data_IF_262672361699
#
_entry.id   IF_262672361699
#
_cell.length_a   1.000
_cell.length_b   1.000
_cell.length_c   1.000
_cell.angle_alpha   90.00
_cell.angle_beta   90.00
_cell.angle_gamma   90.00
#
_symmetry.space_group_name_H-M   'P 1'
#
loop_
_entity.id
_entity.type
_entity.pdbx_description
1 polymer ?
#
# COMPACT_ATOMS: atom_id res chain seq x y z
N UNK A 1 -15.74 14.22 -9.36
CA UNK A 1 -13.98 14.58 -9.30
C UNK A 1 -13.14 14.83 -10.48
N UNK A 2 -13.50 15.93 -10.98
CA UNK A 2 -12.88 16.21 -12.53
C UNK A 2 -11.67 17.53 -12.02
N UNK A 3 -10.63 17.20 -12.70
CA UNK A 3 -9.43 17.85 -12.67
C UNK A 3 -9.52 19.27 -13.71
N UNK A 4 -10.24 20.01 -12.72
CA UNK A 4 -9.54 21.31 -13.84
C UNK A 4 -8.13 22.01 -14.09
N UNK A 5 -7.99 21.93 -15.58
CA UNK A 5 -6.49 22.47 -16.11
C UNK A 5 -5.75 23.25 -15.26
N UNK A 6 -5.73 23.73 -14.33
CA UNK A 6 -5.06 25.07 -13.80
C UNK A 6 -4.14 24.72 -12.73
N UNK A 7 -4.03 23.46 -12.11
CA UNK A 7 -2.62 23.43 -11.51
C UNK A 7 -1.85 22.28 -11.49
N UNK A 8 -0.86 22.54 -11.88
CA UNK A 8 0.13 20.94 -12.02
C UNK A 8 0.65 20.66 -10.95
N UNK A 9 -0.26 19.98 -10.12
CA UNK A 9 0.57 19.64 -8.32
C UNK A 9 -0.65 18.55 -7.36
N UNK A 10 -2.01 19.27 -7.91
CA UNK A 10 -2.73 18.55 -6.66
C UNK A 10 -3.97 17.82 -7.23
N UNK A 11 -3.66 17.25 -8.09
CA UNK A 11 -5.09 15.91 -9.14
C UNK A 11 -4.49 15.05 -8.23
N UNK A 12 -5.60 14.24 -7.62
CA UNK A 12 -5.69 13.30 -7.20
C UNK A 12 -4.67 11.83 -7.87
N UNK A 13 -4.84 11.73 -9.34
CA UNK A 13 -4.51 11.26 -10.06
C UNK A 13 -2.75 11.23 -10.14
N UNK A 14 -2.00 12.29 -9.79
CA UNK A 14 -0.88 12.47 -9.53
C UNK A 14 -0.50 11.80 -8.38
N UNK A 15 -0.72 12.19 -7.46
CA UNK A 15 -0.53 11.66 -5.86
C UNK A 15 -0.70 10.33 -6.08
N UNK A 16 -2.20 9.48 -6.88
CA UNK A 16 -1.88 7.66 -6.98
C UNK A 16 -0.70 7.59 -7.68
N UNK A 17 -0.20 8.30 -8.82
CA UNK A 17 0.71 8.14 -9.96
C UNK A 17 2.02 7.86 -8.83
N UNK A 18 1.91 9.45 -8.00
CA UNK A 18 3.11 9.25 -7.23
C UNK A 18 3.41 8.27 -6.31
N UNK A 19 2.25 7.43 -5.72
CA UNK A 19 2.31 6.71 -4.54
C UNK A 19 3.05 5.33 -5.53
N UNK A 20 2.32 5.10 -6.42
CA UNK A 20 2.93 3.99 -7.31
C UNK A 20 4.19 3.85 -7.51
N UNK A 21 4.33 4.99 -8.21
CA UNK A 21 6.10 5.27 -8.24
C UNK A 21 6.82 4.66 -7.37
N UNK A 22 6.80 5.24 -6.51
CA UNK A 22 7.39 5.30 -4.67
C UNK A 22 7.30 3.88 -4.66
N UNK A 23 6.07 3.01 -4.95
CA UNK A 23 6.13 1.77 -4.51
C UNK A 23 7.02 0.71 -5.23
N UNK A 24 7.44 1.16 -6.41
CA UNK A 24 7.86 0.18 -7.82
C UNK A 24 9.25 0.71 -7.81
N UNK A 25 9.86 1.58 -6.99
CA UNK A 25 11.18 2.66 -7.25
C UNK A 25 11.96 1.36 -5.59
N UNK A 26 11.38 0.88 -4.68
CA UNK A 26 11.66 0.05 -3.68
C UNK A 26 11.38 -1.57 -4.41
N UNK A 27 10.67 -1.56 -5.25
CA UNK A 27 10.89 -2.92 -5.53
C UNK A 27 11.55 -3.57 -6.48
N UNK A 28 11.86 -2.16 -7.65
CA UNK A 28 13.04 -2.42 -8.54
C UNK A 28 14.77 -2.65 -7.87
N UNK A 29 14.58 -1.56 -6.63
CA UNK A 29 15.95 -2.13 -5.64
C UNK A 29 16.36 -2.69 -5.19
N UNK A 30 15.33 -3.73 -4.80
CA UNK A 30 15.50 -5.26 -3.91
C UNK A 30 16.20 -6.62 -5.20
N UNK A 31 16.23 -6.09 -5.92
CA UNK A 31 16.55 -7.13 -7.13
C UNK A 31 17.93 -7.18 -7.50
N UNK A 32 18.27 -5.57 -7.93
CA UNK A 32 19.82 -5.70 -8.09
C UNK A 32 20.35 -4.54 -6.71
N UNK A 33 21.48 -5.11 -6.46
CA UNK A 33 22.18 -4.50 -5.18
C UNK A 33 22.29 -3.43 -4.96
N UNK A 34 22.05 -2.28 -5.58
CA UNK A 34 22.74 -1.23 -6.15
C UNK A 34 22.15 0.32 -5.61
N UNK A 35 21.11 0.39 -4.71
CA UNK A 35 20.28 1.22 -4.34
C UNK A 35 20.51 1.44 -3.06
N UNK A 36 21.67 2.00 -2.22
CA UNK A 36 22.37 2.65 -0.78
C UNK A 36 21.35 3.58 -0.73
N UNK A 37 20.10 3.03 -0.09
CA UNK A 37 19.26 3.96 0.59
C UNK A 37 19.86 5.45 1.40
N UNK A 38 18.86 6.62 1.58
CA UNK A 38 19.84 7.63 2.23
C UNK A 38 20.37 7.38 3.65
N UNK A 39 21.04 8.72 4.29
CA UNK A 39 22.14 8.09 5.52
C UNK A 39 20.88 7.58 7.00
N UNK A 40 20.13 8.14 7.19
CA UNK A 40 19.10 7.69 8.32
C UNK A 40 18.26 5.73 8.06
N UNK A 41 18.46 5.46 6.73
CA UNK A 41 17.87 4.33 6.12
C UNK A 41 18.32 2.97 6.31
N UNK A 42 18.98 2.85 7.70
CA UNK A 42 18.19 2.28 8.75
C UNK A 42 19.37 2.53 9.96
N UNK A 43 19.38 3.51 10.72
CA UNK A 43 20.69 3.30 11.86
C UNK A 43 19.77 2.19 12.65
N UNK A 44 19.11 1.86 12.45
CA UNK A 44 18.46 0.73 13.41
C UNK A 44 17.58 -0.58 12.39
N UNK A 45 18.32 -0.49 11.14
CA UNK A 45 18.98 -1.65 11.22
C UNK A 45 19.85 -1.96 12.08
N UNK A 46 20.91 -1.49 12.66
CA UNK A 46 22.11 -1.44 13.17
C UNK A 46 21.95 -2.06 14.56
N UNK A 47 20.86 -2.23 15.79
CA UNK A 47 20.44 -2.74 16.62
C UNK A 47 19.89 -4.36 16.87
N UNK A 48 20.10 -4.64 15.72
CA UNK A 48 19.79 -6.31 14.75
C UNK A 48 18.26 -6.97 14.60
N UNK A 49 18.03 -7.80 14.39
CA UNK A 49 18.50 -8.25 13.12
C UNK A 49 17.76 -8.10 11.89
N UNK A 50 18.29 -8.30 10.79
CA UNK A 50 17.85 -8.72 9.80
C UNK A 50 16.96 -9.47 8.64
N UNK A 51 16.47 -8.41 7.75
CA UNK A 51 15.85 -8.39 6.91
C UNK A 51 15.03 -7.52 6.30
N UNK A 52 15.19 -6.44 5.21
CA UNK A 52 15.02 -5.55 4.30
C UNK A 52 13.21 -5.47 4.29
N UNK A 53 12.98 -3.53 4.33
CA UNK A 53 11.55 -3.91 3.94
C UNK A 53 11.19 -4.69 3.17
N UNK A 54 10.47 -6.02 3.72
CA UNK A 54 9.79 -6.23 2.71
C UNK A 54 8.01 -5.38 2.10
N UNK A 55 7.94 -5.14 2.94
CA UNK A 55 6.73 -3.85 2.36
C UNK A 55 6.81 -2.63 2.03
N UNK A 56 6.77 -2.86 0.62
CA UNK A 56 6.45 -1.74 0.02
C UNK A 56 5.78 -0.42 -0.28
N UNK A 57 4.60 -1.26 0.35
CA UNK A 57 3.31 -0.54 0.05
C UNK A 57 2.70 0.90 1.25
N UNK A 58 2.62 1.53 0.61
CA UNK A 58 1.59 3.17 0.98
C UNK A 58 -0.06 2.86 1.49
N UNK A 59 -0.09 2.20 2.25
CA UNK A 59 -1.89 2.12 2.19
C UNK A 59 -2.37 3.34 2.36
N UNK A 60 -3.56 3.60 1.72
CA UNK A 60 -4.52 5.18 1.84
C UNK A 60 -5.89 3.95 1.66
N UNK A 61 -6.67 5.50 2.46
CA UNK A 61 -8.42 5.32 2.67
C UNK A 61 -9.19 6.15 1.09
N UNK A 62 -10.01 5.41 1.08
CA UNK A 62 -11.01 6.72 -0.10
C UNK A 62 -12.43 6.92 0.25
N UNK A 63 -12.40 8.30 0.39
CA UNK A 63 -13.70 8.88 0.69
C UNK A 63 -14.03 9.44 -1.01
N UNK A 64 -15.55 8.47 -0.79
CA UNK A 64 -16.41 9.03 -1.84
C UNK A 64 -16.47 11.05 -1.85
N UNK A 65 -17.01 11.36 -2.95
CA UNK A 65 -16.85 12.95 -3.33
C UNK A 65 -18.05 13.39 -2.41
N UNK A 66 -17.82 14.54 -1.47
CA UNK A 66 -18.45 15.14 -0.81
C UNK A 66 -18.41 14.64 1.00
N UNK A 67 -19.62 14.96 1.37
CA UNK A 67 -19.64 14.64 2.68
C UNK A 67 -20.03 12.92 3.22
N UNK A 68 -19.48 11.91 2.54
CA UNK A 68 -20.02 10.13 2.54
C UNK A 68 -19.14 9.45 3.19
N UNK A 69 -18.97 8.18 3.47
CA UNK A 69 -18.12 7.73 4.47
C UNK A 69 -17.43 7.07 3.58
N UNK A 70 -16.12 6.65 4.42
CA UNK A 70 -15.26 5.56 3.63
C UNK A 70 -15.32 4.59 2.94
N UNK A 71 -15.03 4.21 1.83
CA UNK A 71 -15.24 3.71 0.90
C UNK A 71 -14.61 2.19 1.51
N UNK A 72 -15.49 1.17 1.93
CA UNK A 72 -15.31 -0.18 1.81
C UNK A 72 -15.67 -1.31 0.78
N UNK A 73 -14.46 -1.89 0.86
CA UNK A 73 -14.49 -2.90 -0.51
C UNK A 73 -14.74 -3.90 -0.18
N UNK A 74 -15.25 -5.18 -0.62
CA UNK A 74 -15.61 -6.63 -0.17
C UNK A 74 -15.02 -7.15 -1.34
N UNK A 75 -13.86 -8.05 -1.09
CA UNK A 75 -13.35 -8.98 -2.28
C UNK A 75 -13.49 -10.58 -1.76
N UNK A 76 -13.01 -11.65 -2.60
CA UNK A 76 -12.59 -12.97 -1.90
C UNK A 76 -11.47 -13.41 -2.42
N UNK A 77 -10.97 -14.33 -0.97
CA UNK A 77 -9.44 -14.78 -1.12
C UNK A 77 -9.75 -16.06 -1.22
N UNK A 78 -8.34 -16.69 -1.72
CA UNK A 78 -8.25 -18.18 -1.47
C UNK A 78 -7.67 -18.72 -1.14
N UNK A 79 -7.56 -19.04 0.34
CA UNK A 79 -7.05 -19.48 0.77
C UNK A 79 -6.84 -21.21 1.63
N UNK A 80 -7.17 -22.37 0.31
CA UNK A 80 -7.53 -23.34 0.80
C UNK A 80 -9.19 -22.92 0.72
N UNK A 81 -9.92 -22.02 1.40
CA UNK A 81 -11.31 -21.91 1.50
C UNK A 81 -11.72 -20.13 0.82
N UNK A 82 -12.57 -20.13 0.21
CA UNK A 82 -12.94 -18.58 0.13
C UNK A 82 -13.76 -18.13 1.18
N UNK A 83 -12.71 -17.07 1.34
CA UNK A 83 -13.10 -15.86 2.30
C UNK A 83 -13.69 -14.52 2.20
N UNK A 84 -14.32 -13.97 2.40
CA UNK A 84 -14.91 -12.45 2.02
C UNK A 84 -13.92 -11.75 2.91
N UNK A 85 -13.16 -10.73 2.52
CA UNK A 85 -12.77 -9.88 3.16
C UNK A 85 -13.17 -8.46 2.90
N UNK A 86 -13.46 -7.70 3.30
CA UNK A 86 -13.75 -6.58 3.37
C UNK A 86 -12.92 -5.64 4.18
N UNK A 87 -12.51 -4.29 3.72
CA UNK A 87 -11.70 -3.32 4.31
C UNK A 87 -12.18 -2.25 3.26
N UNK A 88 -11.30 -1.01 4.30
CA UNK A 88 -11.24 0.00 3.80
C UNK A 88 -9.85 0.65 3.20
N UNK A 89 -8.80 -0.05 3.31
CA UNK A 89 -7.29 -0.09 3.15
C UNK A 89 -7.09 -1.04 2.12
N UNK A 90 -6.31 0.34 0.57
CA UNK A 90 -5.77 -0.36 -0.25
C UNK A 90 -4.45 0.11 -0.84
N UNK A 91 -3.87 -0.96 -1.63
CA UNK A 91 -2.60 -0.38 -2.20
C UNK A 91 -3.11 -0.05 -3.84
N UNK A 92 -2.25 1.11 -3.97
CA UNK A 92 -2.58 0.87 -5.71
C UNK A 92 -1.28 0.06 -6.21
N UNK A 93 -1.96 -0.31 -7.11
CA UNK A 93 -1.05 -1.32 -8.24
C UNK A 93 -0.77 -1.01 -9.09
N UNK A 94 -1.38 -0.21 -9.96
CA UNK A 94 -1.27 0.49 -11.27
C UNK A 94 -2.37 1.96 -11.24
N UNK A 95 -1.77 2.61 -12.11
CA UNK A 95 -2.69 3.85 -12.41
C UNK A 95 -2.24 4.14 -14.15
N UNK A 96 -3.36 3.96 -14.73
CA UNK A 96 -2.80 4.37 -16.47
C UNK A 96 -2.92 5.87 -16.72
N UNK A 97 -3.08 6.21 -18.09
CA UNK A 97 -3.31 7.31 -18.49
C UNK A 97 -4.53 8.57 -18.49
N UNK A 98 -5.59 8.14 -18.47
CA UNK A 98 -7.42 8.19 -18.17
C UNK A 98 -7.51 8.33 -16.57
N UNK A 99 -6.51 8.15 -15.57
CA UNK A 99 -6.12 7.99 -14.24
C UNK A 99 -7.00 7.49 -13.68
N UNK A 100 -7.66 6.28 -14.07
CA UNK A 100 -7.91 4.76 -13.50
C UNK A 100 -6.96 4.07 -13.00
N UNK A 101 -6.86 3.47 -11.76
CA UNK A 101 -6.30 3.16 -10.68
C UNK A 101 -7.07 1.54 -10.61
N UNK A 102 -6.12 0.96 -10.79
CA UNK A 102 -6.11 -0.60 -9.55
C UNK A 102 -6.02 -0.96 -8.86
N UNK A 103 -6.78 -1.43 -8.13
CA UNK A 103 -6.65 -1.06 -6.27
C UNK A 103 -6.48 -2.60 -5.55
N UNK A 104 -5.56 -2.95 -4.69
CA UNK A 104 -5.37 -4.28 -3.93
C UNK A 104 -5.97 -4.10 -2.60
N UNK A 105 -7.05 -4.41 -2.62
CA UNK A 105 -7.93 -5.17 -0.65
C UNK A 105 -6.70 -5.39 0.02
N UNK A 106 -6.15 -4.33 1.16
CA UNK A 106 -5.10 -4.93 2.34
C UNK A 106 -6.19 -5.50 3.50
N UNK A 107 -5.89 -6.41 4.12
CA UNK A 107 -6.22 -6.97 5.05
C UNK A 107 -4.87 -6.82 6.06
N UNK A 108 -5.15 -6.31 7.67
CA UNK A 108 -4.33 -6.38 8.60
C UNK A 108 -4.40 -7.89 9.10
N UNK A 109 -3.62 -8.49 9.34
CA UNK A 109 -3.32 -9.70 9.92
C UNK A 109 -3.04 -9.66 11.57
N UNK A 110 -4.45 -9.99 12.29
CA UNK A 110 -4.33 -9.28 13.59
C UNK A 110 -3.32 -10.00 14.09
N UNK A 111 -2.45 -9.91 15.35
CA UNK A 111 -1.67 -10.54 15.49
C UNK A 111 -1.83 -11.08 17.25
N UNK A 112 -1.84 -12.37 16.84
CA UNK A 112 -2.33 -13.26 17.21
C UNK A 112 -1.11 -13.27 18.25
N UNK A 113 -1.32 -12.84 19.55
CA UNK A 113 -0.61 -13.07 20.89
C UNK A 113 -0.91 -14.80 21.02
N UNK A 114 0.71 -15.32 21.20
CA UNK A 114 0.71 -16.89 21.18
C UNK A 114 0.49 -17.30 22.59
N UNK A 115 -1.17 -18.05 22.49
CA UNK A 115 -1.68 -18.26 23.88
C UNK A 115 -1.58 -19.93 23.92
N UNK A 116 -0.41 -20.44 24.03
CA UNK A 116 0.17 -21.59 24.72
C UNK A 116 -0.57 -21.46 25.94
N UNK A 117 -1.60 -22.18 26.10
CA UNK A 117 -1.66 -23.02 27.12
C UNK A 117 -1.49 -24.27 27.33
N UNK A 118 -0.25 -24.96 27.45
CA UNK A 118 -0.18 -26.05 27.82
C UNK A 118 -1.20 -26.79 28.86
N UNK A 119 -2.00 -27.33 28.69
CA UNK A 119 -2.68 -28.41 29.88
C UNK A 119 -1.64 -30.03 29.43
#
# INVERSE_FOLDING_TARGET
>A
MSCSRSRQGDCVCDVVRKIVKAQDEVAVVTNDNCCTTGCKQSIDQLLSPVNGPVDTTIPFLLYCKGDCDLFVATGIRDNNLFECVETAVFRAKKIDKDCCAVLELLEFEEATENYHISL
#
